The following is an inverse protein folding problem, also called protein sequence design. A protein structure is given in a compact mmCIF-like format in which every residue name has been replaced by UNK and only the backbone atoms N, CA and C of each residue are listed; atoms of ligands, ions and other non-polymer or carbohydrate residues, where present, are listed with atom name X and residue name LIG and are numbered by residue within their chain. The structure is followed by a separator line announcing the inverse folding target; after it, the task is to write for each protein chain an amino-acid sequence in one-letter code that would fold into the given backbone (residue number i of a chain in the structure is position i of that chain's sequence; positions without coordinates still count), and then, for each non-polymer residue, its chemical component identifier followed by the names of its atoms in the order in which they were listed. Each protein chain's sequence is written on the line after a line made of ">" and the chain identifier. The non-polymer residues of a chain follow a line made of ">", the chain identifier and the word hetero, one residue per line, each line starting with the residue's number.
data_IF_229146261752
#
_entry.id   IF_229146261752
#
_cell.length_a   1.000
_cell.length_b   1.000
_cell.length_c   1.000
_cell.angle_alpha   90.00
_cell.angle_beta   90.00
_cell.angle_gamma   90.00
#
_symmetry.space_group_name_H-M   'P 1'
#
loop_
_entity.id
_entity.type
_entity.pdbx_description
1 polymer ?
#
# COMPACT_ATOMS: atom_id res chain seq x y z
N UNK A 1 18.83 16.01 -17.09
CA UNK A 1 17.10 15.07 -17.01
C UNK A 1 17.37 14.06 -18.50
N UNK A 2 17.54 13.28 -17.80
CA UNK A 2 17.33 11.94 -19.11
C UNK A 2 15.88 11.91 -19.84
N UNK A 3 16.29 11.42 -20.87
CA UNK A 3 15.33 11.48 -22.10
C UNK A 3 13.41 11.02 -21.35
N UNK A 4 13.63 9.83 -20.60
CA UNK A 4 12.76 9.31 -20.46
C UNK A 4 11.82 10.19 -19.19
N UNK A 5 12.67 10.95 -18.80
CA UNK A 5 12.15 11.93 -17.82
C UNK A 5 11.48 13.00 -18.21
N UNK A 6 11.81 13.65 -19.40
CA UNK A 6 11.55 14.89 -20.25
C UNK A 6 10.05 14.26 -20.68
N UNK A 7 10.14 12.78 -21.30
CA UNK A 7 9.01 12.28 -22.40
C UNK A 7 7.79 12.20 -20.40
N UNK A 8 8.26 11.30 -20.00
CA UNK A 8 6.76 11.92 -18.95
C UNK A 8 6.27 13.23 -18.68
N UNK A 9 7.06 14.02 -18.12
CA UNK A 9 6.70 15.19 -18.07
C UNK A 9 6.09 16.40 -19.11
N UNK A 10 6.05 15.80 -20.75
CA UNK A 10 5.69 16.30 -21.61
C UNK A 10 4.16 15.74 -21.65
N UNK A 11 4.08 14.17 -21.61
CA UNK A 11 2.70 13.59 -21.33
C UNK A 11 2.09 14.05 -19.86
N UNK A 12 2.51 14.47 -18.89
CA UNK A 12 1.54 14.56 -18.18
C UNK A 12 0.97 16.43 -18.84
N UNK A 13 1.67 17.05 -18.72
CA UNK A 13 1.65 18.35 -19.12
C UNK A 13 0.63 18.50 -20.13
N UNK A 14 0.14 17.80 -20.82
CA UNK A 14 -1.15 17.67 -22.01
C UNK A 14 -2.04 17.20 -20.29
N UNK A 15 -2.26 16.58 -19.83
CA UNK A 15 -3.39 16.25 -18.83
C UNK A 15 -3.51 17.43 -17.81
N UNK A 16 -2.20 18.26 -17.62
CA UNK A 16 -2.81 19.42 -16.63
C UNK A 16 -3.10 20.69 -17.57
N UNK A 17 -3.13 20.84 -19.13
CA UNK A 17 -3.38 21.54 -19.91
C UNK A 17 -2.62 22.78 -19.69
N UNK A 18 -0.76 22.64 -19.89
CA UNK A 18 0.16 23.08 -19.85
C UNK A 18 1.22 23.22 -20.22
N UNK A 19 2.07 24.01 -21.39
CA UNK A 19 2.29 24.47 -22.07
C UNK A 19 4.05 24.07 -21.37
N UNK A 20 4.82 22.64 -22.46
CA UNK A 20 5.72 21.95 -22.02
C UNK A 20 6.71 21.96 -23.34
N UNK A 21 7.99 22.79 -23.26
CA UNK A 21 9.21 22.76 -24.35
C UNK A 21 10.22 22.25 -23.48
N UNK A 22 11.26 21.56 -24.59
CA UNK A 22 12.57 21.11 -23.87
C UNK A 22 13.33 22.01 -24.35
N UNK A 23 14.75 22.88 -23.63
CA UNK A 23 15.11 23.68 -24.41
C UNK A 23 16.78 23.07 -23.93
N UNK A 24 17.69 23.43 -24.71
CA UNK A 24 18.92 23.54 -24.64
C UNK A 24 19.46 21.82 -25.07
N UNK A 25 20.98 21.31 -24.94
CA UNK A 25 20.97 20.29 -26.12
C UNK A 25 21.58 19.49 -24.96
N UNK A 26 22.05 17.75 -25.15
CA UNK A 26 22.62 16.78 -24.10
C UNK A 26 23.85 17.19 -23.68
N UNK A 27 23.79 17.28 -22.25
CA UNK A 27 23.36 16.32 -21.37
C UNK A 27 22.55 17.42 -20.65
N UNK A 28 22.82 18.95 -20.69
CA UNK A 28 22.11 19.57 -19.80
C UNK A 28 21.06 19.92 -20.43
N UNK A 29 19.95 19.64 -21.57
CA UNK A 29 18.87 19.60 -21.64
C UNK A 29 17.48 19.87 -21.10
N UNK A 30 17.12 20.46 -19.97
CA UNK A 30 15.80 20.87 -19.32
C UNK A 30 14.51 20.75 -20.17
N UNK A 31 13.34 20.73 -19.35
CA UNK A 31 12.15 21.15 -19.31
C UNK A 31 11.74 22.17 -18.77
N UNK A 32 10.79 23.35 -19.40
CA UNK A 32 9.98 24.44 -18.41
C UNK A 32 9.30 24.36 -19.02
N UNK A 33 7.97 24.65 -17.92
CA UNK A 33 6.73 24.14 -18.02
C UNK A 33 5.79 25.55 -18.10
N UNK A 34 5.37 26.14 -18.78
CA UNK A 34 3.93 27.08 -18.30
C UNK A 34 3.14 26.67 -18.39
N UNK A 35 2.13 27.60 -17.13
CA UNK A 35 0.69 27.64 -16.76
C UNK A 35 0.11 28.75 -17.34
N UNK A 36 -0.82 28.52 -18.71
CA UNK A 36 -1.55 29.37 -18.91
C UNK A 36 -2.69 29.90 -18.04
N UNK A 37 -3.21 30.90 -17.05
CA UNK A 37 -4.47 31.41 -16.79
C UNK A 37 -5.36 30.68 -17.37
N UNK A 38 -6.53 30.05 -16.90
CA UNK A 38 -7.59 30.13 -17.42
C UNK A 38 -7.58 28.47 -18.82
N UNK A 39 -6.75 27.92 -18.71
CA UNK A 39 -6.12 26.88 -19.55
C UNK A 39 -5.87 25.57 -18.74
N UNK A 40 -4.87 26.21 -17.63
CA UNK A 40 -4.04 24.96 -17.01
C UNK A 40 -5.43 24.21 -16.03
N UNK A 41 -5.07 22.97 -15.86
CA UNK A 41 -6.37 22.49 -14.70
C UNK A 41 -5.97 21.54 -14.03
N UNK A 42 -6.36 21.40 -12.65
CA UNK A 42 -5.69 19.82 -11.84
C UNK A 42 -6.97 19.04 -12.45
N UNK A 43 -6.09 17.73 -12.59
CA UNK A 43 -7.02 16.47 -12.99
C UNK A 43 -7.67 15.73 -11.77
N UNK A 44 -8.62 15.03 -11.69
CA UNK A 44 -9.50 15.02 -10.32
C UNK A 44 -8.93 13.68 -9.70
N UNK A 45 -8.15 13.44 -10.60
CA UNK A 45 -6.84 12.47 -9.87
C UNK A 45 -5.44 12.43 -10.33
N UNK A 46 -4.75 12.15 -9.38
CA UNK A 46 -3.16 12.04 -9.80
C UNK A 46 -3.03 10.76 -9.94
N UNK A 47 -1.61 10.52 -11.00
CA UNK A 47 -1.06 9.40 -10.87
C UNK A 47 -0.74 8.73 -10.25
N UNK A 48 0.01 9.63 -8.80
CA UNK A 48 -0.13 8.48 -7.71
C UNK A 48 -1.34 7.54 -7.34
N UNK A 49 -2.47 8.50 -7.31
CA UNK A 49 -3.34 7.91 -6.08
C UNK A 49 -3.48 6.92 -6.97
N UNK A 50 -3.44 6.62 -8.60
CA UNK A 50 -4.12 5.97 -9.36
C UNK A 50 -3.21 4.27 -8.99
N UNK A 51 -1.85 4.80 -9.17
CA UNK A 51 -0.76 3.80 -8.70
C UNK A 51 -0.69 2.99 -7.59
N UNK A 52 -1.02 3.69 -6.20
CA UNK A 52 -1.46 3.25 -4.92
C UNK A 52 -2.37 2.40 -4.67
N UNK A 53 -3.34 2.88 -5.22
CA UNK A 53 -4.67 2.01 -5.72
C UNK A 53 -4.59 0.19 -6.53
N UNK A 54 -3.58 0.58 -7.43
CA UNK A 54 -3.16 -0.37 -8.22
C UNK A 54 -2.30 -1.57 -7.47
N UNK A 55 -1.20 -0.78 -6.64
CA UNK A 55 0.06 -1.66 -6.34
C UNK A 55 -0.41 -1.82 -4.56
N UNK A 56 -1.57 -1.61 -3.99
CA UNK A 56 -1.97 -1.84 -2.51
C UNK A 56 -2.21 -3.11 -2.43
N UNK A 57 -1.64 -4.00 -1.88
CA UNK A 57 -1.85 -5.53 -1.36
C UNK A 57 -3.25 -5.32 -0.82
N UNK A 58 -3.73 -6.05 -1.28
CA UNK A 58 -5.83 -6.50 -1.00
C UNK A 58 -5.31 -6.79 0.44
N UNK A 59 -6.76 -6.42 0.92
CA UNK A 59 -6.83 -6.52 2.29
C UNK A 59 -6.76 -8.13 3.27
N UNK A 60 -6.04 -8.93 3.70
CA UNK A 60 -6.33 -9.96 4.10
C UNK A 60 -8.09 -10.87 4.07
N UNK A 61 -7.80 -11.84 3.59
CA UNK A 61 -9.27 -12.15 3.94
C UNK A 61 -9.40 -12.03 5.36
N UNK A 62 -10.98 -11.88 5.91
CA UNK A 62 -11.38 -12.45 7.06
C UNK A 62 -10.73 -13.81 8.06
N UNK A 63 -10.63 -13.79 8.63
CA UNK A 63 -10.30 -15.02 9.76
C UNK A 63 -11.84 -15.47 9.97
N UNK A 64 -12.00 -16.92 9.80
CA UNK A 64 -12.72 -17.62 10.06
C UNK A 64 -12.79 -17.96 11.93
N UNK A 65 -14.36 -17.04 12.27
CA UNK A 65 -14.21 -17.51 13.37
C UNK A 65 -14.84 -18.85 13.54
N UNK A 66 -14.27 -19.99 14.05
CA UNK A 66 -15.19 -21.18 13.95
C UNK A 66 -15.37 -20.93 15.87
N UNK A 67 -16.71 -20.79 15.80
CA UNK A 67 -17.31 -20.99 17.18
C UNK A 67 -16.56 -22.59 17.38
N UNK A 68 -15.72 -22.39 18.44
CA UNK A 68 -15.21 -23.68 19.34
C UNK A 68 -16.80 -24.18 19.80
N UNK A 69 -17.36 -25.11 19.50
CA UNK A 69 -18.56 -25.97 20.50
C UNK A 69 -18.00 -26.90 20.57
N UNK A 70 -17.61 -26.60 22.05
CA UNK A 70 -17.29 -27.68 23.36
C UNK A 70 -18.35 -28.97 23.38
N UNK A 71 -18.23 -29.78 22.27
CA UNK A 71 -18.84 -30.73 22.14
C UNK A 71 -17.87 -31.80 22.80
N UNK A 72 -17.80 -32.31 23.65
CA UNK A 72 -17.01 -33.68 24.04
C UNK A 72 -17.70 -34.51 23.03
N UNK A 73 -16.67 -35.42 22.36
CA UNK A 73 -16.90 -36.86 22.01
C UNK A 73 -15.74 -37.19 21.64
N UNK A 74 -15.11 -38.76 22.29
CA UNK A 74 -14.09 -39.28 22.58
C UNK A 74 -13.60 -39.91 21.62
N UNK A 75 -12.17 -40.51 21.35
CA UNK A 75 -11.69 -41.40 20.36
C UNK A 75 -10.76 -41.08 19.65
N UNK A 76 -9.51 -41.60 19.70
CA UNK A 76 -8.51 -41.81 18.48
C UNK A 76 -7.58 -40.44 17.88
N UNK A 77 -6.22 -40.46 18.66
CA UNK A 77 -5.38 -40.87 17.99
C UNK A 77 -3.75 -40.49 18.51
N UNK A 78 -2.51 -41.09 19.17
CA UNK A 78 -1.48 -41.46 19.61
C UNK A 78 -0.42 -40.23 18.85
N UNK A 79 0.39 -39.96 19.70
CA UNK A 79 1.43 -38.89 18.82
C UNK A 79 1.22 -37.45 19.60
N UNK A 80 1.84 -36.46 20.69
CA UNK A 80 3.21 -36.29 20.72
C UNK A 80 3.60 -36.10 22.08
N UNK A 81 4.37 -36.43 22.71
CA UNK A 81 5.37 -35.91 24.14
C UNK A 81 5.68 -34.40 23.71
N UNK A 82 5.73 -33.51 24.82
CA UNK A 82 6.50 -32.78 25.33
C UNK A 82 5.97 -31.23 24.44
N UNK A 83 4.89 -30.60 25.58
CA UNK A 83 4.93 -29.08 26.11
C UNK A 83 5.09 -29.09 27.68
N UNK A 84 6.40 -28.06 28.00
CA UNK A 84 6.68 -27.82 29.38
C UNK A 84 5.36 -27.18 30.05
N UNK A 85 5.17 -27.51 30.90
CA UNK A 85 4.37 -26.96 31.81
C UNK A 85 4.59 -26.02 32.14
N UNK A 86 4.29 -24.55 31.88
CA UNK A 86 4.31 -23.40 32.48
C UNK A 86 3.29 -23.44 33.83
N UNK A 87 3.79 -22.77 34.82
CA UNK A 87 3.30 -22.99 36.06
C UNK A 87 2.25 -21.39 35.77
N UNK A 88 0.90 -22.11 35.61
CA UNK A 88 -0.32 -20.97 35.58
C UNK A 88 0.15 -20.08 37.01
N UNK A 89 0.41 -19.13 37.31
CA UNK A 89 0.59 -17.73 38.20
C UNK A 89 -0.71 -17.35 38.60
N UNK A 90 -1.66 -17.84 39.42
CA UNK A 90 -2.64 -17.06 40.11
C UNK A 90 -2.15 -16.13 41.16
N UNK A 91 -2.80 -14.55 40.17
CA UNK A 91 -2.82 -13.34 40.45
C UNK A 91 -3.76 -13.11 41.41
N UNK A 92 -4.27 -14.15 41.84
CA UNK A 92 -5.93 -13.76 42.76
C UNK A 92 -5.94 -13.61 44.34
N UNK A 93 -4.92 -13.97 44.57
CA UNK A 93 -4.37 -13.86 46.29
C UNK A 93 -4.03 -12.61 47.06
N UNK A 94 -4.01 -11.39 46.50
CA UNK A 94 -4.17 -9.96 47.21
C UNK A 94 -5.07 -9.18 47.95
N UNK A 95 -5.78 -9.92 48.65
CA UNK A 95 -6.97 -9.36 49.81
C UNK A 95 -6.71 -9.94 50.96
N UNK A 96 -5.55 -9.16 51.67
CA UNK A 96 -5.55 -9.02 53.32
C UNK A 96 -4.11 -8.66 53.64
#
# INVERSE_FOLDING_TARGET
>A
MNREHRKIIHDLAEVYGVESVSYDSEPKRNVVITAQRGKSVCPNSMLTSLIERETAARAPPPIAHIKQHSSKAATGSTWSKMVKEEPVIDYFDVQD
#
